data_IF_806406573189
#
_entry.id   IF_806406573189
#
_cell.length_a   1.000
_cell.length_b   1.000
_cell.length_c   1.000
_cell.angle_alpha   90.00
_cell.angle_beta   90.00
_cell.angle_gamma   90.00
#
_symmetry.space_group_name_H-M   'P 1'
#
loop_
_entity.id
_entity.type
_entity.pdbx_description
1 polymer ?
#
# COMPACT_ATOMS: atom_id res chain seq x y z
N UNK A 1 -14.01 -30.58 -15.35
CA UNK A 1 -14.09 -29.52 -15.79
C UNK A 1 -13.13 -28.55 -14.63
N UNK A 2 -12.14 -27.58 -14.82
CA UNK A 2 -11.70 -26.52 -14.47
C UNK A 2 -12.25 -25.56 -14.61
N UNK A 3 -12.61 -24.22 -14.35
CA UNK A 3 -13.33 -23.28 -14.27
C UNK A 3 -11.91 -22.51 -15.00
N UNK A 4 -10.76 -22.44 -14.84
CA UNK A 4 -9.75 -22.01 -15.70
C UNK A 4 -9.54 -22.07 -16.99
N UNK A 5 -9.71 -23.55 -17.09
CA UNK A 5 -9.60 -24.07 -18.23
C UNK A 5 -11.10 -23.94 -19.45
N UNK A 6 -12.00 -23.76 -18.75
CA UNK A 6 -13.56 -23.38 -19.13
C UNK A 6 -13.12 -22.04 -19.74
N UNK A 7 -12.80 -21.31 -18.85
CA UNK A 7 -12.84 -19.63 -19.13
C UNK A 7 -11.64 -19.53 -20.42
N UNK A 8 -10.70 -20.09 -20.14
CA UNK A 8 -9.62 -20.02 -21.66
C UNK A 8 -10.61 -20.50 -22.74
N UNK A 9 -11.05 -21.81 -23.25
CA UNK A 9 -11.87 -22.59 -23.81
C UNK A 9 -12.38 -21.22 -25.06
N UNK A 10 -13.76 -20.80 -23.59
CA UNK A 10 -14.72 -19.78 -24.19
C UNK A 10 -14.21 -18.38 -24.62
N UNK A 11 -12.94 -18.03 -23.77
CA UNK A 11 -12.21 -16.89 -24.85
C UNK A 11 -11.80 -17.31 -25.92
N UNK A 12 -11.24 -18.14 -25.74
CA UNK A 12 -10.74 -18.50 -27.41
C UNK A 12 -11.98 -18.70 -28.35
N UNK A 13 -12.90 -19.18 -27.86
CA UNK A 13 -14.24 -19.79 -28.85
C UNK A 13 -14.42 -18.39 -29.42
N UNK A 14 -14.79 -17.40 -28.59
CA UNK A 14 -15.54 -16.13 -28.60
C UNK A 14 -17.10 -16.04 -28.50
N UNK A 15 -17.74 -15.50 -28.69
CA UNK A 15 -19.25 -15.32 -28.59
C UNK A 15 -19.96 -13.76 -28.00
N UNK A 16 -21.43 -13.89 -27.62
CA UNK A 16 -22.31 -12.88 -27.07
C UNK A 16 -21.23 -12.86 -25.45
N UNK A 17 -21.00 -14.05 -25.10
CA UNK A 17 -20.78 -13.50 -23.09
C UNK A 17 -19.06 -13.39 -23.09
N UNK A 18 -18.30 -13.21 -24.75
CA UNK A 18 -17.25 -12.54 -24.29
C UNK A 18 -16.72 -11.23 -24.90
N UNK A 19 -16.15 -10.51 -24.33
CA UNK A 19 -15.95 -9.03 -24.54
C UNK A 19 -14.07 -9.24 -24.44
N UNK A 20 -13.44 -8.55 -25.37
CA UNK A 20 -12.30 -8.46 -25.94
C UNK A 20 -12.12 -6.87 -25.56
N UNK A 21 -10.52 -6.68 -24.71
CA UNK A 21 -9.70 -5.25 -24.73
C UNK A 21 -8.39 -5.78 -24.83
N UNK A 22 -8.44 -4.52 -25.93
CA UNK A 22 -6.96 -4.34 -25.80
C UNK A 22 -6.12 -2.35 -25.14
N UNK A 23 -5.02 -3.07 -24.53
CA UNK A 23 -4.89 -1.21 -23.76
C UNK A 23 -3.49 -1.21 -24.31
N UNK A 24 -3.20 0.12 -24.87
CA UNK A 24 -1.87 0.22 -25.33
C UNK A 24 -1.22 1.41 -24.61
N UNK A 25 -0.08 1.71 -23.37
CA UNK A 25 0.13 2.52 -22.57
C UNK A 25 1.60 2.73 -23.08
N UNK A 26 1.91 4.14 -22.88
CA UNK A 26 3.30 4.60 -23.22
C UNK A 26 4.10 4.69 -21.51
N UNK A 27 4.79 3.61 -21.37
CA UNK A 27 5.91 4.33 -20.24
C UNK A 27 7.28 4.71 -20.32
N UNK A 28 7.58 5.55 -19.30
CA UNK A 28 8.75 5.47 -19.38
C UNK A 28 9.81 4.64 -18.81
N UNK A 29 10.55 3.99 -19.22
CA UNK A 29 11.89 2.93 -18.43
C UNK A 29 13.17 3.97 -18.28
N UNK A 30 13.57 3.42 -16.94
CA UNK A 30 14.84 4.44 -16.95
C UNK A 30 14.84 5.60 -16.18
N UNK A 31 15.92 6.17 -15.83
CA UNK A 31 15.96 7.54 -15.02
C UNK A 31 16.87 8.15 -15.73
N UNK A 32 16.46 9.83 -15.84
CA UNK A 32 17.74 10.68 -15.99
C UNK A 32 17.82 10.81 -17.72
N UNK A 33 19.29 10.86 -17.74
CA UNK A 33 19.62 11.02 -19.58
C UNK A 33 19.40 9.65 -20.11
N UNK A 34 19.07 8.49 -19.86
CA UNK A 34 18.79 7.15 -20.37
C UNK A 34 17.23 7.15 -20.10
N UNK A 35 16.47 7.81 -19.88
CA UNK A 35 15.09 7.19 -20.07
C UNK A 35 14.66 7.32 -21.11
N UNK A 36 13.84 6.15 -21.54
CA UNK A 36 13.22 6.10 -22.97
C UNK A 36 11.71 5.39 -22.71
N UNK A 37 11.51 5.81 -24.16
CA UNK A 37 9.59 5.49 -23.88
C UNK A 37 9.16 4.37 -24.53
N UNK A 38 8.44 3.34 -24.32
CA UNK A 38 7.82 1.80 -24.32
C UNK A 38 6.43 2.04 -24.37
N UNK A 39 6.02 1.16 -25.50
CA UNK A 39 4.46 0.92 -25.59
C UNK A 39 4.59 -0.03 -25.11
N UNK A 40 3.88 -0.61 -23.79
CA UNK A 40 3.48 -1.81 -23.47
C UNK A 40 2.10 -2.28 -23.72
N UNK A 41 1.52 -3.20 -24.00
CA UNK A 41 0.49 -3.49 -24.25
C UNK A 41 0.15 -4.86 -23.68
N UNK A 42 -1.33 -4.92 -22.92
CA UNK A 42 -2.13 -5.76 -22.47
C UNK A 42 -3.34 -5.81 -23.11
N UNK A 43 -3.62 -7.41 -23.36
CA UNK A 43 -4.81 -7.85 -23.30
C UNK A 43 -5.58 -8.67 -22.72
N UNK A 44 -6.69 -8.70 -22.86
CA UNK A 44 -7.44 -9.40 -21.80
C UNK A 44 -8.57 -9.80 -22.34
N UNK A 45 -9.41 -11.12 -21.74
CA UNK A 45 -10.82 -10.89 -22.24
C UNK A 45 -11.61 -11.24 -21.19
N UNK A 46 -12.94 -10.61 -21.08
CA UNK A 46 -13.61 -11.03 -20.20
C UNK A 46 -14.75 -12.30 -20.72
N UNK A 47 -15.14 -13.13 -19.77
CA UNK A 47 -15.41 -13.92 -20.08
C UNK A 47 -16.89 -14.28 -18.69
N UNK A 48 -18.17 -14.27 -19.15
CA UNK A 48 -19.91 -14.17 -18.50
C UNK A 48 -20.04 -15.63 -18.08
N UNK A 49 -20.61 -15.63 -17.02
CA UNK A 49 -21.48 -16.66 -16.63
C UNK A 49 -21.31 -18.05 -16.55
N UNK A 50 -19.75 -18.39 -16.43
CA UNK A 50 -19.06 -19.64 -16.30
C UNK A 50 -19.94 -20.58 -15.15
N UNK A 51 -20.36 -21.96 -15.35
CA UNK A 51 -21.18 -22.20 -14.72
C UNK A 51 -20.07 -23.79 -13.34
N UNK A 52 -18.89 -23.51 -13.80
CA UNK A 52 -17.59 -24.89 -13.85
C UNK A 52 -16.89 -24.59 -12.34
N UNK A 53 -17.46 -23.32 -11.93
CA UNK A 53 -16.96 -23.04 -10.64
C UNK A 53 -18.05 -23.42 -9.52
N UNK A 54 -18.04 -25.24 -8.83
CA UNK A 54 -18.91 -25.33 -7.88
C UNK A 54 -18.81 -24.97 -6.88
N UNK A 55 -17.97 -24.27 -5.80
CA UNK A 55 -17.60 -23.49 -4.80
C UNK A 55 -17.94 -21.80 -4.82
N UNK A 56 -18.38 -21.77 -5.53
CA UNK A 56 -18.94 -20.37 -5.47
C UNK A 56 -20.25 -20.17 -5.06
N UNK A 57 -20.78 -19.41 -3.97
CA UNK A 57 -21.80 -19.37 -2.77
C UNK A 57 -21.82 -19.15 -1.29
N UNK A 58 -22.87 -19.19 -0.76
CA UNK A 58 -23.19 -19.40 0.22
C UNK A 58 -22.20 -20.48 0.89
N UNK A 59 -21.55 -20.41 2.88
CA UNK A 59 -21.32 -21.19 3.40
C UNK A 59 -22.10 -22.11 3.04
N UNK A 60 -21.16 -24.03 2.29
CA UNK A 60 -21.73 -25.32 1.84
C UNK A 60 -22.89 -25.71 1.03
N UNK A 61 -22.54 -24.41 -0.12
CA UNK A 61 -23.41 -24.53 -1.48
C UNK A 61 -22.41 -25.95 -2.29
N UNK A 62 -21.16 -26.16 -1.77
CA UNK A 62 -20.31 -26.84 -2.70
C UNK A 62 -20.30 -28.30 -2.12
N UNK A 63 -21.11 -28.56 -1.01
CA UNK A 63 -21.57 -30.21 -0.57
C UNK A 63 -22.33 -30.83 -1.20
N UNK A 64 -23.00 -30.66 -2.03
CA UNK A 64 -23.62 -31.05 -3.55
C UNK A 64 -23.35 -31.27 -4.55
N UNK A 65 -22.40 -30.75 -4.88
CA UNK A 65 -21.35 -30.96 -5.72
C UNK A 65 -21.27 -31.79 -6.78
N UNK A 66 -21.61 -33.09 -5.89
CA UNK A 66 -21.61 -34.33 -7.17
C UNK A 66 -22.77 -34.36 -7.29
N UNK A 67 -24.03 -34.21 -6.87
CA UNK A 67 -25.22 -34.42 -7.24
C UNK A 67 -25.71 -34.33 -8.51
N UNK A 68 -26.46 -35.26 -9.26
CA UNK A 68 -26.94 -34.59 -10.55
C UNK A 68 -27.77 -33.45 -10.96
N UNK A 69 -28.37 -32.94 -9.69
CA UNK A 69 -29.38 -31.94 -9.58
C UNK A 69 -28.68 -30.60 -9.12
N UNK A 70 -27.07 -30.55 -8.98
CA UNK A 70 -26.52 -29.54 -8.82
C UNK A 70 -26.20 -28.57 -10.13
N UNK A 71 -26.63 -27.42 -9.19
CA UNK A 71 -26.32 -26.35 -10.41
C UNK A 71 -25.26 -24.73 -9.62
N UNK A 72 -24.25 -24.65 -10.60
CA UNK A 72 -23.20 -23.90 -9.81
C UNK A 72 -23.80 -22.44 -9.96
N UNK A 73 -23.75 -21.77 -8.84
CA UNK A 73 -23.74 -20.01 -9.31
C UNK A 73 -23.15 -19.72 -9.93
N UNK A 74 -23.73 -18.27 -11.52
CA UNK A 74 -22.89 -17.84 -12.46
C UNK A 74 -21.76 -17.10 -11.98
N UNK A 75 -20.66 -17.22 -12.71
CA UNK A 75 -19.62 -16.19 -12.39
C UNK A 75 -18.82 -15.99 -13.40
N UNK A 76 -17.85 -15.00 -13.23
CA UNK A 76 -17.52 -14.21 -14.29
C UNK A 76 -15.41 -14.83 -14.28
N UNK A 77 -14.86 -14.50 -15.48
CA UNK A 77 -13.76 -14.75 -15.79
C UNK A 77 -12.76 -13.33 -16.14
N UNK A 78 -11.40 -13.15 -15.97
CA UNK A 78 -11.05 -12.68 -16.62
C UNK A 78 -9.45 -13.38 -17.13
N UNK A 79 -9.78 -13.24 -18.58
CA UNK A 79 -7.80 -14.15 -19.36
C UNK A 79 -7.35 -13.23 -19.74
N UNK A 80 -6.08 -13.11 -19.60
CA UNK A 80 -5.33 -12.29 -19.80
C UNK A 80 -4.51 -13.51 -20.82
N UNK A 81 -4.49 -12.66 -21.92
CA UNK A 81 -3.55 -13.35 -22.81
C UNK A 81 -1.93 -12.66 -23.31
N UNK A 82 -2.22 -11.71 -22.50
CA UNK A 82 -0.90 -10.85 -23.28
C UNK A 82 -0.80 -9.79 -22.02
N UNK A 83 0.18 -9.36 -21.58
CA UNK A 83 0.38 -8.76 -20.07
C UNK A 83 2.01 -8.14 -20.07
N UNK A 84 1.75 -6.19 -20.72
CA UNK A 84 2.99 -6.19 -20.37
C UNK A 84 4.30 -6.31 -21.57
N UNK A 85 3.47 -6.74 -22.90
CA UNK A 85 4.04 -6.93 -23.89
C UNK A 85 4.84 -8.49 -23.69
N UNK A 86 4.68 -9.17 -22.67
CA UNK A 86 4.86 -10.76 -21.99
C UNK A 86 3.17 -11.62 -22.41
N UNK A 87 3.99 -11.99 -23.92
CA UNK A 87 2.18 -13.14 -24.64
C UNK A 87 2.50 -14.26 -23.50
N UNK A 88 1.41 -14.84 -22.85
CA UNK A 88 1.46 -15.93 -22.26
C UNK A 88 0.91 -17.59 -23.17
N UNK A 89 0.33 -16.86 -24.03
CA UNK A 89 -0.60 -17.34 -25.30
C UNK A 89 -1.70 -17.80 -24.67
N UNK A 90 -2.95 -18.98 -24.92
CA UNK A 90 -4.13 -19.39 -24.58
C UNK A 90 -3.87 -20.39 -23.72
N UNK A 91 -2.99 -21.71 -23.34
CA UNK A 91 -3.05 -22.91 -22.62
C UNK A 91 -2.47 -22.07 -21.05
N UNK A 92 -1.30 -21.19 -21.19
CA UNK A 92 -0.86 -20.23 -19.69
C UNK A 92 -1.15 -19.31 -19.38
N UNK A 93 -2.47 -18.32 -20.36
CA UNK A 93 -2.99 -17.12 -20.25
C UNK A 93 -3.31 -16.90 -18.58
N UNK A 94 -3.47 -16.58 -17.92
CA UNK A 94 -3.82 -16.06 -16.33
C UNK A 94 -5.46 -15.64 -17.16
N UNK A 95 -5.78 -16.43 -15.73
CA UNK A 95 -7.21 -16.62 -15.23
C UNK A 95 -7.71 -15.59 -13.91
N UNK A 96 -8.24 -14.84 -13.69
CA UNK A 96 -9.11 -14.52 -12.39
C UNK A 96 -10.24 -14.34 -12.49
N UNK A 97 -10.64 -15.12 -11.36
CA UNK A 97 -12.54 -15.31 -11.03
C UNK A 97 -12.75 -14.19 -10.67
N UNK A 98 -14.16 -13.07 -10.82
CA UNK A 98 -14.84 -12.18 -10.20
C UNK A 98 -16.10 -12.78 -10.62
N UNK A 99 -16.51 -11.94 -9.55
CA UNK A 99 -18.25 -11.08 -9.57
C UNK A 99 -18.76 -10.34 -10.48
N UNK A 100 -17.41 -8.98 -10.83
CA UNK A 100 -17.71 -7.94 -11.43
C UNK A 100 -18.07 -8.54 -13.06
N UNK A 101 -19.16 -7.22 -13.68
CA UNK A 101 -19.23 -7.27 -14.93
C UNK A 101 -18.05 -6.95 -15.71
N UNK A 102 -17.68 -8.62 -16.57
CA UNK A 102 -16.39 -8.35 -17.61
C UNK A 102 -17.07 -8.36 -19.06
N UNK A 103 -18.24 -7.84 -19.22
CA UNK A 103 -18.80 -7.57 -20.75
C UNK A 103 -18.66 -6.02 -20.94
N UNK A 104 -19.24 -5.40 -20.22
CA UNK A 104 -18.98 -3.67 -20.63
C UNK A 104 -17.50 -3.25 -20.34
N UNK A 105 -17.07 -4.00 -19.40
CA UNK A 105 -15.50 -3.45 -19.44
C UNK A 105 -14.31 -4.66 -18.52
N UNK A 106 -14.11 -5.74 -19.03
CA UNK A 106 -12.59 -6.46 -18.95
C UNK A 106 -11.81 -5.67 -17.80
N UNK A 107 -11.54 -4.56 -18.37
CA UNK A 107 -10.40 -3.83 -17.38
C UNK A 107 -10.04 -3.38 -16.49
N UNK A 108 -11.84 -2.91 -16.07
CA UNK A 108 -12.08 -2.81 -14.78
C UNK A 108 -12.20 -3.47 -13.91
N UNK A 109 -12.28 -4.60 -13.46
CA UNK A 109 -12.17 -5.45 -12.84
C UNK A 109 -10.90 -6.14 -12.67
N UNK A 110 -9.99 -6.39 -14.16
CA UNK A 110 -8.78 -6.29 -14.12
C UNK A 110 -7.92 -5.34 -13.35
N UNK A 111 -8.25 -4.30 -13.42
CA UNK A 111 -7.07 -3.15 -12.66
C UNK A 111 -7.52 -3.18 -11.13
N UNK A 112 -8.93 -3.49 -10.65
CA UNK A 112 -9.07 -3.58 -9.54
C UNK A 112 -8.46 -4.69 -8.73
N UNK A 113 -7.91 -5.34 -9.40
CA UNK A 113 -7.31 -7.01 -8.82
C UNK A 113 -5.69 -6.34 -9.08
N UNK A 114 -4.91 -5.71 -9.40
CA UNK A 114 -4.20 -4.56 -9.44
C UNK A 114 -3.64 -4.29 -8.19
N UNK A 115 -4.40 -3.87 -7.02
CA UNK A 115 -4.44 -3.46 -5.78
C UNK A 115 -4.20 -4.59 -5.04
N UNK A 116 -3.66 -5.66 -5.48
CA UNK A 116 -3.24 -7.13 -4.99
C UNK A 116 -2.03 -6.51 -4.82
N UNK A 117 -1.10 -6.43 -5.52
CA UNK A 117 -0.07 -5.91 -5.60
C UNK A 117 0.56 -5.09 -4.61
N UNK A 118 -0.31 -4.21 -3.85
CA UNK A 118 -0.13 -3.14 -3.28
C UNK A 118 -0.11 -3.39 -1.89
N UNK A 119 -0.83 -4.42 -1.58
CA UNK A 119 -1.46 -5.40 -0.49
C UNK A 119 0.41 -6.22 0.05
N UNK A 120 0.92 -6.93 -0.86
CA UNK A 120 1.72 -7.34 -1.08
C UNK A 120 3.19 -6.91 -0.88
N UNK A 121 3.27 -5.62 -1.64
CA UNK A 121 4.42 -4.89 -1.35
C UNK A 121 4.53 -3.96 -0.60
N UNK A 122 3.48 -3.44 0.11
CA UNK A 122 3.13 -2.34 1.03
C UNK A 122 2.75 -2.61 2.21
N UNK A 123 2.16 -3.36 2.66
CA UNK A 123 1.49 -4.21 3.64
C UNK A 123 2.63 -5.18 4.01
N UNK A 124 2.50 -6.44 3.22
CA UNK A 124 3.61 -7.36 3.95
C UNK A 124 4.61 -7.58 3.87
N UNK A 125 5.84 -6.22 3.21
CA UNK A 125 7.36 -6.89 3.03
C UNK A 125 7.60 -5.36 4.02
N UNK A 126 7.12 -4.33 4.44
CA UNK A 126 6.94 -3.33 5.42
C UNK A 126 6.81 -3.30 6.54
N UNK A 127 5.79 -4.29 6.65
CA UNK A 127 5.36 -5.23 8.09
C UNK A 127 6.34 -6.29 8.78
N UNK A 128 7.29 -6.74 7.60
CA UNK A 128 8.05 -7.75 7.59
C UNK A 128 9.03 -7.39 8.09
N UNK A 129 9.84 -6.39 7.32
CA UNK A 129 10.70 -5.70 7.42
C UNK A 129 11.22 -4.49 8.39
N UNK A 130 10.22 -3.63 8.16
CA UNK A 130 10.41 -2.49 9.07
C UNK A 130 9.93 -2.59 10.33
N UNK A 131 9.00 -3.43 10.82
CA UNK A 131 8.04 -2.96 11.79
C UNK A 131 8.29 -4.54 12.68
N UNK A 132 9.29 -5.29 12.03
CA UNK A 132 9.68 -6.69 12.77
C UNK A 132 8.25 -7.60 13.26
N UNK A 133 6.99 -7.65 12.06
CA UNK A 133 6.42 -8.46 12.41
C UNK A 133 6.93 -9.59 12.65
N UNK A 134 7.96 -10.36 11.85
CA UNK A 134 8.47 -12.00 11.65
C UNK A 134 9.45 -12.22 13.10
N UNK A 135 9.40 -11.41 14.34
CA UNK A 135 9.77 -11.58 15.43
C UNK A 135 9.06 -11.07 16.49
N UNK A 136 7.95 -12.04 17.15
CA UNK A 136 7.20 -11.66 18.16
C UNK A 136 8.29 -11.76 19.50
N UNK A 137 7.19 -10.84 20.55
CA UNK A 137 7.84 -10.73 21.68
C UNK A 137 8.04 -12.05 22.34
N UNK A 138 7.01 -12.55 22.55
CA UNK A 138 7.23 -13.76 23.22
C UNK A 138 6.23 -14.80 22.25
N UNK A 139 7.15 -16.29 21.85
CA UNK A 139 6.33 -17.10 21.17
C UNK A 139 5.06 -17.71 21.96
N UNK A 140 4.48 -17.45 22.48
CA UNK A 140 2.67 -17.76 23.11
C UNK A 140 2.14 -17.82 21.92
N UNK A 141 0.75 -18.10 21.87
CA UNK A 141 -0.48 -17.87 20.86
C UNK A 141 -0.85 -16.69 21.08
N UNK A 142 -0.94 -15.69 22.39
CA UNK A 142 -1.13 -14.93 23.05
C UNK A 142 -0.18 -13.73 22.66
N UNK A 143 0.77 -13.92 22.63
CA UNK A 143 2.00 -13.47 22.49
C UNK A 143 1.72 -12.86 21.04
N UNK A 144 1.50 -13.83 19.98
CA UNK A 144 1.95 -13.88 18.62
C UNK A 144 0.47 -12.79 18.41
N UNK A 145 -0.68 -13.18 19.13
CA UNK A 145 -2.16 -12.05 18.58
C UNK A 145 -1.79 -10.53 19.51
N UNK A 146 -0.54 -10.12 20.41
CA UNK A 146 -0.51 -9.20 20.77
C UNK A 146 0.40 -8.13 19.66
N UNK A 147 1.18 -8.75 19.22
CA UNK A 147 2.41 -8.90 18.32
C UNK A 147 2.09 -8.67 17.26
N UNK A 148 0.70 -9.36 16.67
CA UNK A 148 -0.14 -8.81 15.45
C UNK A 148 -0.59 -7.67 15.41
N UNK A 149 -1.39 -7.77 16.34
CA UNK A 149 -2.01 -6.34 16.45
C UNK A 149 -1.52 -5.26 16.55
N UNK A 150 -0.52 -4.91 17.29
CA UNK A 150 0.18 -4.33 17.86
C UNK A 150 0.99 -3.30 16.54
N UNK A 151 1.78 -4.36 15.69
CA UNK A 151 2.46 -4.02 14.78
C UNK A 151 1.50 -3.75 13.70
N UNK A 152 0.45 -4.08 13.78
CA UNK A 152 -0.67 -3.69 12.48
C UNK A 152 -1.44 -2.51 12.36
N UNK A 153 -1.74 -2.25 14.13
CA UNK A 153 -2.30 -0.74 14.51
C UNK A 153 -1.43 0.23 14.57
N UNK A 154 -0.04 -0.09 14.51
CA UNK A 154 1.37 0.88 14.21
C UNK A 154 1.26 1.45 12.83
N UNK A 155 1.29 0.41 11.85
CA UNK A 155 1.72 0.54 10.56
C UNK A 155 0.18 1.20 9.73
N UNK A 156 -0.84 0.84 10.17
CA UNK A 156 -2.26 1.50 9.99
C UNK A 156 -1.68 3.03 10.35
N UNK A 157 -1.58 3.64 11.15
CA UNK A 157 -1.13 4.73 11.82
C UNK A 157 -0.19 5.60 10.99
N UNK A 158 1.01 5.17 11.05
CA UNK A 158 2.03 5.35 10.32
C UNK A 158 1.61 5.62 8.86
N UNK A 159 0.51 4.78 8.26
CA UNK A 159 0.21 5.35 7.08
C UNK A 159 -0.87 6.92 6.75
N UNK A 160 -1.82 6.34 7.82
CA UNK A 160 -2.69 7.56 8.28
C UNK A 160 -1.98 8.78 8.19
N UNK A 161 -0.78 9.13 9.40
CA UNK A 161 -0.29 9.95 9.33
C UNK A 161 0.63 10.31 7.90
N UNK A 162 0.90 9.93 7.30
CA UNK A 162 1.79 9.70 6.16
C UNK A 162 0.76 10.16 5.21
N UNK A 163 -0.22 9.71 4.30
CA UNK A 163 -1.52 10.17 3.87
C UNK A 163 -1.78 11.60 4.03
N UNK A 164 -2.29 12.01 5.60
CA UNK A 164 -2.51 13.21 6.23
C UNK A 164 -1.32 14.35 5.46
N UNK A 165 0.11 13.44 6.38
CA UNK A 165 1.16 14.66 6.08
C UNK A 165 1.27 15.12 4.25
N UNK A 166 0.73 14.15 3.41
CA UNK A 166 1.06 14.46 2.20
C UNK A 166 -0.01 15.83 1.70
N UNK A 167 -1.48 15.55 2.51
CA UNK A 167 -2.61 16.24 1.79
C UNK A 167 -2.23 17.65 2.77
N UNK A 168 -1.49 17.66 3.52
CA UNK A 168 -1.19 19.06 4.57
C UNK A 168 -0.20 19.74 3.34
N UNK A 169 0.78 19.16 2.78
CA UNK A 169 1.70 19.53 1.68
C UNK A 169 1.27 19.81 0.34
N UNK A 170 0.39 19.21 0.22
CA UNK A 170 -0.28 19.37 -1.14
C UNK A 170 -0.61 20.86 -1.31
N UNK A 171 -1.58 20.98 0.05
CA UNK A 171 -2.47 22.51 0.44
C UNK A 171 -1.30 23.57 0.57
N UNK A 172 -0.18 23.11 1.20
CA UNK A 172 1.28 23.88 1.05
C UNK A 172 1.58 24.81 -0.04
N UNK A 173 1.27 24.04 -1.35
CA UNK A 173 1.45 24.37 -2.42
C UNK A 173 1.16 24.40 -3.47
N UNK A 174 1.06 25.59 -3.51
CA UNK A 174 0.74 26.52 -4.93
C UNK A 174 1.99 26.38 -5.56
N UNK A 175 2.36 25.50 -6.05
CA UNK A 175 3.32 25.47 -7.16
C UNK A 175 4.68 24.59 -7.65
N UNK A 176 5.28 24.20 -6.47
CA UNK A 176 6.79 23.46 -7.05
C UNK A 176 6.33 21.67 -6.57
N UNK A 177 6.96 21.08 -7.43
CA UNK A 177 6.92 19.38 -6.65
C UNK A 177 8.38 19.32 -5.72
N UNK A 178 8.74 19.06 -4.20
CA UNK A 178 9.37 18.34 -4.00
C UNK A 178 9.43 17.05 -3.30
N UNK A 179 10.22 16.01 -4.01
CA UNK A 179 9.87 15.04 -3.66
C UNK A 179 10.72 14.24 -2.27
N UNK A 180 10.10 12.97 -2.03
CA UNK A 180 10.14 12.56 -0.80
C UNK A 180 11.54 12.71 0.81
N UNK A 181 12.55 12.59 -0.29
CA UNK A 181 14.10 12.57 -0.59
C UNK A 181 14.31 13.93 0.38
N UNK A 182 13.43 15.26 -0.36
CA UNK A 182 13.91 16.64 -0.09
C UNK A 182 13.21 16.91 1.38
N UNK A 183 12.11 16.59 1.44
CA UNK A 183 11.12 16.36 2.51
C UNK A 183 11.58 15.82 4.02
N UNK A 184 12.55 14.52 3.98
CA UNK A 184 13.18 14.10 4.62
C UNK A 184 14.57 14.72 5.06
N UNK A 185 14.86 15.47 3.93
CA UNK A 185 16.19 16.21 4.23
C UNK A 185 15.60 17.46 5.05
N UNK A 186 14.58 17.96 5.09
CA UNK A 186 14.28 19.31 5.09
C UNK A 186 13.64 19.02 7.00
N UNK A 187 12.82 18.06 6.96
CA UNK A 187 12.55 17.77 8.31
C UNK A 187 13.74 17.35 9.09
N UNK A 188 14.59 16.45 8.66
CA UNK A 188 15.79 15.96 9.49
C UNK A 188 17.08 17.05 9.51
N UNK A 189 16.58 18.65 8.83
CA UNK A 189 17.33 19.58 9.29
C UNK A 189 16.80 20.37 10.44
N UNK A 190 15.32 20.55 9.73
CA UNK A 190 14.15 21.46 10.91
C UNK A 190 14.47 20.79 12.49
N UNK A 191 14.51 19.27 12.56
CA UNK A 191 14.57 18.50 13.98
C UNK A 191 16.07 18.26 14.43
N UNK A 192 16.89 18.57 13.05
CA UNK A 192 18.47 18.37 13.86
C UNK A 192 18.26 18.78 15.36
N UNK A 193 18.55 19.43 15.77
CA UNK A 193 18.99 20.49 16.67
C UNK A 193 17.49 20.42 17.67
N UNK A 194 16.53 19.40 17.54
CA UNK A 194 15.63 18.93 18.49
C UNK A 194 15.98 17.67 19.47
N UNK A 195 15.64 17.91 20.72
CA UNK A 195 16.08 16.84 22.00
C UNK A 195 14.98 15.85 22.19
N UNK A 196 14.29 14.69 22.61
CA UNK A 196 13.69 14.25 23.89
C UNK A 196 14.21 14.05 24.61
N UNK A 197 13.77 14.41 26.10
CA UNK A 197 14.27 14.32 27.16
C UNK A 197 12.92 13.15 28.16
N UNK A 198 13.75 12.33 28.20
CA UNK A 198 12.70 11.63 29.23
C UNK A 198 13.26 11.45 31.06
N UNK A 199 11.80 11.87 31.55
CA UNK A 199 12.24 11.77 33.16
C UNK A 199 11.03 10.74 33.57
N UNK A 200 11.25 9.60 33.93
CA UNK A 200 10.62 8.49 34.28
C UNK A 200 9.85 8.05 33.42
N UNK A 201 8.59 8.69 33.56
CA UNK A 201 7.17 8.19 32.91
C UNK A 201 6.72 9.38 31.55
N UNK A 202 7.46 10.75 32.14
CA UNK A 202 6.96 12.01 31.43
C UNK A 202 8.12 12.04 30.29
N UNK A 203 7.21 12.36 28.90
CA UNK A 203 8.31 12.60 27.66
C UNK A 203 8.48 14.29 27.31
N UNK A 204 9.14 15.10 27.20
CA UNK A 204 9.33 16.57 26.24
C UNK A 204 10.36 16.44 25.63
N UNK A 205 10.13 17.51 24.41
CA UNK A 205 10.57 17.44 22.97
C UNK A 205 11.08 18.98 23.10
N UNK A 206 12.46 19.54 23.42
CA UNK A 206 13.25 20.84 23.13
C UNK A 206 13.81 21.01 22.35
N UNK A 207 14.35 22.10 22.26
CA UNK A 207 15.59 22.44 20.87
C UNK A 207 16.62 21.97 22.05
N UNK A 208 17.82 21.47 21.60
CA UNK A 208 19.45 21.41 21.86
C UNK A 208 19.89 22.62 22.84
N UNK A 209 19.60 23.54 22.29
CA UNK A 209 20.06 24.90 22.62
C UNK A 209 19.22 25.37 23.91
N UNK A 210 18.17 25.10 24.25
CA UNK A 210 17.02 25.50 25.14
C UNK A 210 17.78 24.21 26.15
N UNK A 211 18.01 22.74 25.83
CA UNK A 211 18.22 22.18 27.11
C UNK A 211 19.51 22.49 27.35
N UNK A 212 20.69 22.77 26.78
CA UNK A 212 21.62 23.64 27.72
C UNK A 212 21.81 24.37 28.13
N UNK A 213 21.14 25.32 27.63
CA UNK A 213 20.99 26.61 28.61
C UNK A 213 19.96 25.54 30.14
N UNK A 214 19.22 25.13 29.98
CA UNK A 214 18.80 24.89 31.23
C UNK A 214 19.84 24.31 32.26
N UNK A 215 20.63 23.58 31.55
CA UNK A 215 21.81 22.66 32.27
C UNK A 215 22.78 23.60 32.77
N UNK A 216 22.86 24.79 32.12
CA UNK A 216 24.05 25.81 32.85
C UNK A 216 25.30 25.69 31.75
N UNK A 217 24.98 25.23 30.92
CA UNK A 217 26.08 24.28 29.75
C UNK A 217 26.10 25.75 28.48
N UNK A 218 27.37 26.26 28.64
CA UNK A 218 28.04 26.90 27.68
C UNK A 218 28.58 26.71 26.34
N UNK A 219 27.40 27.39 25.10
CA UNK A 219 27.43 27.01 23.71
C UNK A 219 27.78 28.45 22.82
N UNK A 220 28.63 27.94 22.05
CA UNK A 220 29.13 28.73 21.65
C UNK A 220 28.50 29.93 20.68
N UNK A 221 27.57 29.30 19.64
CA UNK A 221 26.95 29.99 18.95
C UNK A 221 25.33 29.85 19.43
N UNK A 222 25.15 30.69 20.08
CA UNK A 222 23.96 30.60 20.92
C UNK A 222 23.05 32.67 20.45
N UNK A 223 24.20 33.10 19.62
CA UNK A 223 23.80 34.26 19.06
C UNK A 223 22.55 34.74 18.99
N UNK A 224 21.07 33.35 17.79
CA UNK A 224 20.13 33.79 18.05
C UNK A 224 19.32 33.57 19.07
N UNK A 225 19.64 33.09 20.36
CA UNK A 225 18.38 32.85 21.28
C UNK A 225 18.26 33.96 22.03
N UNK A 226 17.72 34.84 22.21
CA UNK A 226 17.92 35.90 22.98
C UNK A 226 16.73 35.56 24.21
N UNK A 227 16.56 34.10 24.84
CA UNK A 227 15.60 33.41 25.54
C UNK A 227 16.68 33.37 26.99
N UNK A 228 16.09 34.08 27.81
CA UNK A 228 16.10 33.86 28.95
C UNK A 228 15.77 32.36 29.96
N UNK A 229 16.92 32.09 30.89
CA UNK A 229 16.17 30.61 31.41
C UNK A 229 14.84 30.31 32.13
N UNK A 230 14.06 31.72 31.98
CA UNK A 230 12.98 31.84 32.44
C UNK A 230 12.00 32.10 31.89
N UNK A 231 12.21 32.87 30.36
CA UNK A 231 11.37 32.41 29.14
C UNK A 231 11.18 31.18 28.49
N UNK A 232 12.26 30.19 28.66
CA UNK A 232 12.55 28.85 27.89
C UNK A 232 10.77 27.86 29.00
N UNK A 233 11.58 28.33 30.50
CA UNK A 233 10.74 27.39 31.58
C UNK A 233 8.93 27.73 31.04
N UNK A 234 8.91 29.32 31.06
CA UNK A 234 7.13 29.93 30.37
C UNK A 234 7.09 29.27 29.67
N UNK A 235 8.21 28.75 28.20
CA UNK A 235 7.20 28.21 27.00
C UNK A 235 7.13 26.65 27.19
N UNK A 236 7.25 25.98 28.36
CA UNK A 236 7.02 24.92 28.87
C UNK A 236 6.14 24.48 29.69
N UNK A 237 5.51 25.82 30.25
CA UNK A 237 4.40 25.80 31.12
C UNK A 237 4.82 26.30 32.46
N UNK A 238 6.62 25.57 32.93
CA UNK A 238 6.80 25.89 34.29
C UNK A 238 6.69 27.43 34.36
N UNK A 239 6.27 27.66 35.69
CA UNK A 239 6.22 29.10 36.33
C UNK A 239 7.46 29.13 37.43
N UNK A 240 8.45 30.00 36.85
CA UNK A 240 9.73 29.82 37.86
C UNK A 240 9.56 30.75 39.13
N UNK A 241 9.85 30.02 40.47
CA UNK A 241 9.94 30.82 41.38
C UNK A 241 11.56 31.34 41.69
#
# INVERSE_FOLDING_TARGET
MDVKEDARQIAQLGGSEVSFKRRVETVTKGAGSKAYRQEIVTEVYGVSKLNTYSAYGLPGHDKDKNKKSFKANPVNAIVVTQWENHNYGWEKSKVFVTNMDVIKDPFAAFDAYDERSIIENSLFRETKQCLNLKYPIKKTKEGMHLHLIFTMSIFALINAYRQWSEKQYSMMKDGQECGLKRFWKRLKAENRNKVIIFVDHIYGIMEIAECMLLLNVKVKDFENVEASKTEILKRYGISST
#
